data_IF_754804329314
#
_entry.id   IF_754804329314
#
_cell.length_a   1.000
_cell.length_b   1.000
_cell.length_c   1.000
_cell.angle_alpha   90.00
_cell.angle_beta   90.00
_cell.angle_gamma   90.00
#
_symmetry.space_group_name_H-M   'P 1'
#
loop_
_entity.id
_entity.type
_entity.pdbx_description
1 polymer ?
#
# COMPACT_ATOMS: atom_id res chain seq x y z
N UNK A 1 -7.01 -17.33 -9.76
CA UNK A 1 -8.26 -17.37 -10.78
C UNK A 1 -7.50 -18.56 -12.12
N UNK A 2 -8.78 -18.88 -12.68
CA UNK A 2 -8.57 -19.01 -14.05
C UNK A 2 -7.60 -19.22 -14.95
N UNK A 3 -7.20 -20.01 -15.56
CA UNK A 3 -6.19 -19.49 -16.20
C UNK A 3 -6.35 -18.85 -17.65
N UNK A 4 -7.42 -19.91 -17.94
CA UNK A 4 -8.09 -19.06 -19.27
C UNK A 4 -8.59 -17.89 -18.88
N UNK A 5 -9.16 -16.82 -17.91
CA UNK A 5 -9.49 -15.75 -17.75
C UNK A 5 -8.43 -14.86 -17.33
N UNK A 6 -7.08 -15.34 -17.03
CA UNK A 6 -6.49 -14.27 -16.96
C UNK A 6 -5.53 -14.14 -18.61
N UNK A 7 -5.48 -16.10 -19.75
CA UNK A 7 -5.18 -15.68 -20.75
C UNK A 7 -6.28 -14.35 -21.63
N UNK A 8 -7.34 -13.97 -21.29
CA UNK A 8 -8.45 -13.49 -22.18
C UNK A 8 -8.25 -12.54 -22.08
N UNK A 9 -7.82 -11.98 -20.27
CA UNK A 9 -7.31 -10.43 -19.76
C UNK A 9 -6.09 -9.78 -20.35
N UNK A 10 -5.23 -10.72 -20.17
CA UNK A 10 -4.03 -10.20 -21.21
C UNK A 10 -3.96 -9.96 -22.49
N UNK A 11 -5.20 -10.72 -23.08
CA UNK A 11 -5.33 -10.49 -24.68
C UNK A 11 -6.32 -8.95 -24.94
N UNK A 12 -6.66 -8.80 -24.30
CA UNK A 12 -7.51 -7.34 -24.17
C UNK A 12 -6.71 -6.60 -23.46
N UNK A 13 -5.64 -6.59 -22.81
CA UNK A 13 -5.29 -5.59 -22.46
C UNK A 13 -4.27 -4.41 -23.71
N UNK A 14 -4.45 -3.64 -23.85
CA UNK A 14 -3.53 -2.33 -24.51
C UNK A 14 -2.42 -1.80 -24.30
N UNK A 15 -2.14 -1.88 -23.11
CA UNK A 15 -1.12 -1.54 -22.44
C UNK A 15 -0.17 -2.56 -22.14
N UNK A 16 1.33 -2.20 -22.67
CA UNK A 16 1.98 -3.48 -23.10
C UNK A 16 2.80 -3.36 -22.12
N UNK A 17 3.00 -2.25 -21.12
CA UNK A 17 4.09 -1.98 -20.36
C UNK A 17 3.44 -2.39 -18.62
N UNK A 18 2.11 -2.60 -18.88
CA UNK A 18 1.21 -2.56 -17.70
C UNK A 18 1.37 -4.23 -17.93
N UNK A 19 1.01 -4.75 -19.22
CA UNK A 19 0.87 -6.27 -19.31
C UNK A 19 2.09 -7.26 -19.03
N UNK A 20 3.41 -6.45 -19.07
CA UNK A 20 4.39 -6.82 -18.77
C UNK A 20 4.54 -7.45 -17.44
N UNK A 21 4.35 -6.20 -16.63
CA UNK A 21 4.99 -5.76 -15.27
C UNK A 21 3.61 -7.12 -14.47
N UNK A 22 2.34 -6.60 -15.01
CA UNK A 22 1.46 -8.05 -14.44
C UNK A 22 1.67 -9.15 -14.53
N UNK A 23 2.45 -9.52 -15.76
CA UNK A 23 2.68 -10.99 -16.27
C UNK A 23 3.94 -11.21 -15.10
N UNK A 24 4.89 -10.41 -14.78
CA UNK A 24 6.09 -10.90 -13.94
C UNK A 24 5.65 -11.21 -12.51
N UNK A 25 4.45 -10.42 -12.13
CA UNK A 25 4.09 -9.94 -10.75
C UNK A 25 3.52 -11.26 -10.31
N UNK A 26 2.93 -11.84 -11.36
CA UNK A 26 1.87 -13.14 -11.50
C UNK A 26 3.02 -14.36 -11.52
N UNK A 27 4.09 -14.42 -12.03
CA UNK A 27 4.63 -15.53 -12.34
C UNK A 27 5.97 -15.65 -11.14
N UNK A 28 6.12 -14.42 -10.88
CA UNK A 28 7.59 -14.48 -9.67
C UNK A 28 7.04 -14.10 -8.29
N UNK A 29 5.69 -13.80 -8.07
CA UNK A 29 4.85 -13.50 -6.91
C UNK A 29 5.59 -12.38 -5.82
N UNK A 30 6.08 -12.94 -4.73
CA UNK A 30 7.07 -12.34 -3.66
C UNK A 30 8.16 -11.80 -4.03
N UNK A 31 8.49 -12.73 -5.23
CA UNK A 31 10.11 -12.57 -5.12
C UNK A 31 10.32 -11.75 -6.61
N UNK A 32 8.86 -10.98 -7.04
CA UNK A 32 8.93 -9.90 -7.93
C UNK A 32 10.07 -8.59 -7.91
N UNK A 33 10.99 -8.71 -8.60
CA UNK A 33 11.91 -7.02 -8.65
C UNK A 33 11.09 -6.08 -8.70
N UNK A 34 9.70 -5.88 -9.43
CA UNK A 34 9.23 -4.93 -9.30
C UNK A 34 8.33 -4.82 -7.86
N UNK A 35 8.08 -5.91 -7.35
CA UNK A 35 7.63 -5.31 -5.61
C UNK A 35 8.63 -4.83 -5.15
N UNK A 36 9.79 -5.56 -4.88
CA UNK A 36 11.00 -5.46 -4.58
C UNK A 36 11.26 -3.43 -4.50
N UNK A 37 10.97 -2.73 -5.75
CA UNK A 37 11.25 -1.56 -6.38
C UNK A 37 10.33 -1.23 -6.15
N UNK A 38 8.82 -1.24 -5.99
CA UNK A 38 7.95 -0.76 -5.18
C UNK A 38 8.01 -1.04 -3.69
N UNK A 39 8.48 -1.25 -2.77
CA UNK A 39 9.27 -1.28 -1.32
C UNK A 39 10.10 -0.40 -0.60
N UNK A 40 10.84 -0.24 -1.85
CA UNK A 40 12.10 0.66 -1.90
C UNK A 40 11.11 2.16 -1.81
N UNK A 41 10.55 2.84 -3.00
CA UNK A 41 10.07 3.54 -3.22
C UNK A 41 8.59 3.94 -1.93
N UNK A 42 7.90 2.65 -1.50
CA UNK A 42 7.23 3.20 -0.65
C UNK A 42 7.94 3.71 0.88
N UNK A 43 8.97 2.84 1.19
CA UNK A 43 9.71 3.29 2.24
C UNK A 43 10.63 4.60 2.35
N UNK A 44 10.54 5.56 0.67
CA UNK A 44 11.42 6.85 0.17
C UNK A 44 10.26 7.66 0.51
N UNK A 45 9.42 7.52 0.00
CA UNK A 45 7.89 8.18 0.39
C UNK A 45 7.61 8.86 2.21
N UNK A 46 7.32 7.30 2.43
CA UNK A 46 7.15 7.05 3.88
C UNK A 46 8.32 8.14 4.72
N UNK A 47 9.40 7.97 4.55
CA UNK A 47 9.96 8.99 5.36
C UNK A 47 10.03 10.40 4.94
N UNK A 48 9.99 10.78 3.81
CA UNK A 48 9.47 12.08 3.22
C UNK A 48 8.09 12.74 3.66
N UNK A 49 7.10 11.46 3.85
CA UNK A 49 5.87 11.94 4.79
C UNK A 49 6.06 12.21 5.55
N UNK A 50 6.65 11.48 6.61
CA UNK A 50 7.30 11.88 8.03
C UNK A 50 8.15 13.08 8.43
N UNK A 51 8.77 13.49 7.60
CA UNK A 51 9.79 14.46 7.90
C UNK A 51 9.01 15.95 7.50
N UNK A 52 8.13 15.61 6.38
CA UNK A 52 7.02 16.60 6.11
C UNK A 52 6.04 16.93 7.40
N UNK A 53 5.27 15.74 7.78
CA UNK A 53 4.22 16.04 8.93
C UNK A 53 5.00 16.58 10.21
N UNK A 54 5.92 16.51 10.59
CA UNK A 54 6.90 17.15 11.54
C UNK A 54 6.24 18.05 11.99
N UNK A 55 6.50 18.70 10.69
CA UNK A 55 5.70 20.25 10.95
C UNK A 55 4.65 20.54 10.52
N UNK A 56 3.88 19.74 9.95
CA UNK A 56 2.47 19.84 9.31
C UNK A 56 1.82 19.04 9.84
N UNK A 57 0.20 19.66 10.00
CA UNK A 57 -0.74 18.66 10.44
C UNK A 57 -1.47 17.90 9.58
N UNK A 58 -1.35 18.19 8.39
CA UNK A 58 -1.94 17.36 7.09
C UNK A 58 -0.80 17.38 5.75
N UNK A 59 -1.09 16.59 4.74
CA UNK A 59 0.53 16.25 3.88
C UNK A 59 0.23 17.94 3.24
N UNK A 60 -0.75 18.40 2.77
CA UNK A 60 -0.88 19.93 2.05
C UNK A 60 -0.52 21.30 3.20
N UNK A 61 -0.10 20.82 4.35
CA UNK A 61 0.10 21.73 5.20
C UNK A 61 -0.67 21.69 6.72
N UNK A 62 -1.59 23.01 6.68
CA UNK A 62 -2.38 22.93 7.67
C UNK A 62 -3.79 22.52 7.44
N UNK A 63 -4.48 22.34 6.57
CA UNK A 63 -6.05 21.77 6.07
C UNK A 63 -5.63 20.18 5.47
N UNK A 64 -7.11 19.59 6.23
CA UNK A 64 -7.29 18.34 5.28
C UNK A 64 -7.23 18.63 3.87
N UNK A 65 -6.63 17.73 2.82
CA UNK A 65 -6.66 18.29 1.16
C UNK A 65 -6.88 16.53 0.46
N UNK A 66 -6.46 17.07 -0.92
CA UNK A 66 -6.91 16.09 -1.66
C UNK A 66 -5.52 14.75 -1.36
N UNK A 67 -4.57 15.34 -1.14
CA UNK A 67 -3.34 14.70 -0.97
C UNK A 67 -3.63 13.83 0.00
N UNK A 68 -4.49 14.03 1.26
CA UNK A 68 -4.46 13.44 2.53
C UNK A 68 -5.57 11.94 1.95
N UNK A 69 -6.10 12.45 1.40
CA UNK A 69 -7.54 11.34 0.45
C UNK A 69 -6.59 10.06 -0.38
N UNK A 70 -5.56 11.15 -1.33
CA UNK A 70 -5.18 10.28 -1.89
C UNK A 70 -3.99 9.48 -1.67
N UNK A 71 -3.32 9.43 -0.17
CA UNK A 71 -2.03 9.09 0.22
C UNK A 71 -2.35 7.93 1.29
N UNK A 72 -3.58 8.11 1.80
CA UNK A 72 -3.83 7.19 2.95
C UNK A 72 -4.59 6.15 2.67
N UNK A 73 -4.99 5.61 1.09
CA UNK A 73 -5.06 4.74 0.42
C UNK A 73 -3.80 3.63 0.16
N UNK A 74 -3.08 4.21 0.23
CA UNK A 74 -1.90 3.53 0.32
C UNK A 74 -1.52 2.75 1.49
N UNK A 75 -1.41 3.40 2.22
CA UNK A 75 -1.61 2.66 4.17
C UNK A 75 -2.80 2.09 4.28
N UNK A 76 -3.54 1.89 4.08
CA UNK A 76 -4.28 1.43 4.32
C UNK A 76 -4.38 0.54 4.01
N UNK A 77 -4.06 0.15 2.14
CA UNK A 77 -3.86 -1.11 1.83
C UNK A 77 -2.81 -2.19 2.42
N UNK A 78 -1.79 -0.99 2.54
CA UNK A 78 -0.47 -2.05 3.58
C UNK A 78 -1.03 -2.51 4.66
N UNK A 79 -1.69 -1.71 5.64
CA UNK A 79 -2.48 -1.88 7.23
C UNK A 79 -2.95 -3.22 6.90
N UNK A 80 -3.93 -2.99 5.56
CA UNK A 80 -5.03 -4.46 5.41
C UNK A 80 -4.35 -6.02 5.40
N UNK A 81 -2.85 -5.86 4.78
CA UNK A 81 -1.81 -6.84 4.41
C UNK A 81 -0.77 -7.15 5.89
N UNK A 82 -1.18 -6.15 7.41
CA UNK A 82 -0.70 -6.28 8.33
C UNK A 82 0.97 -5.83 8.55
N UNK A 83 1.21 -4.87 7.47
CA UNK A 83 2.44 -4.42 7.13
C UNK A 83 2.75 -3.37 7.51
N UNK A 84 1.79 -2.58 8.58
CA UNK A 84 2.16 -1.22 9.69
C UNK A 84 3.22 -1.53 9.99
N UNK A 85 4.24 -2.53 10.33
CA UNK A 85 5.20 -2.35 11.33
C UNK A 85 6.23 -1.67 10.63
N UNK A 86 6.15 -1.64 9.08
CA UNK A 86 7.11 -1.00 8.10
C UNK A 86 7.42 0.10 8.74
N UNK A 87 6.17 1.08 8.99
CA UNK A 87 6.68 2.33 9.26
C UNK A 87 6.02 2.86 10.78
N UNK A 88 5.87 1.73 11.59
CA UNK A 88 5.25 2.09 12.77
C UNK A 88 6.32 3.54 13.78
N UNK A 89 7.83 3.13 13.54
CA UNK A 89 8.64 3.93 13.70
C UNK A 89 8.85 5.31 13.09
N UNK A 90 7.82 5.59 11.93
CA UNK A 90 7.84 6.99 11.46
C UNK A 90 6.28 7.79 12.03
N UNK A 91 7.13 8.29 13.26
CA UNK A 91 6.03 8.61 14.41
C UNK A 91 5.00 9.59 14.05
N UNK A 92 5.38 10.94 13.03
CA UNK A 92 4.38 11.66 12.28
C UNK A 92 3.14 11.24 11.53
N UNK A 93 4.16 10.41 10.33
CA UNK A 93 3.09 9.31 9.33
C UNK A 93 2.35 8.32 10.54
N UNK A 94 2.42 7.84 11.39
CA UNK A 94 2.00 6.94 12.19
C UNK A 94 0.86 7.34 12.82
N UNK A 95 0.76 8.63 13.02
CA UNK A 95 0.32 9.64 14.27
C UNK A 95 -1.17 10.37 13.15
N UNK A 96 -0.28 10.75 11.86
CA UNK A 96 -1.12 11.45 10.50
C UNK A 96 -2.08 10.15 10.06
N UNK A 97 -1.59 8.85 9.89
CA UNK A 97 -2.27 8.04 9.49
C UNK A 97 -3.96 7.28 10.53
N UNK A 98 -3.42 6.87 12.02
CA UNK A 98 -4.22 7.44 12.69
C UNK A 98 -5.43 8.38 12.95
N UNK A 99 -4.99 9.81 12.47
CA UNK A 99 -5.71 10.84 12.60
C UNK A 99 -6.89 11.07 11.35
N UNK A 100 -6.32 10.62 10.07
CA UNK A 100 -7.19 10.44 9.02
C UNK A 100 -8.29 9.18 9.53
N UNK A 101 -8.25 8.09 10.03
CA UNK A 101 -9.17 6.83 10.18
C UNK A 101 -9.85 7.49 10.95
N UNK A 102 -9.91 8.29 12.12
CA UNK A 102 -10.67 9.27 12.44
C UNK A 102 -11.93 10.10 12.32
N UNK A 103 -11.70 10.39 10.83
CA UNK A 103 -12.53 10.70 10.43
C UNK A 103 -13.77 10.33 9.92
N UNK A 104 -15.31 10.74 10.18
CA UNK A 104 -16.14 10.38 9.60
C UNK A 104 -16.18 9.66 7.99
N UNK A 105 -15.82 10.26 6.92
CA UNK A 105 -15.37 10.15 5.70
C UNK A 105 -14.84 8.94 5.38
N UNK A 106 -13.45 8.82 6.13
CA UNK A 106 -13.17 7.42 5.84
C UNK A 106 -13.84 6.03 6.29
N UNK A 107 -14.31 6.37 7.82
CA UNK A 107 -14.89 5.17 8.18
C UNK A 107 -16.49 4.96 7.23
N UNK A 108 -17.04 5.91 6.42
CA UNK A 108 -18.05 5.60 5.17
C UNK A 108 -17.22 4.70 3.87
N UNK A 109 -16.14 5.50 3.40
CA UNK A 109 -15.42 5.30 2.36
C UNK A 109 -14.74 3.52 2.76
N UNK A 110 -14.30 3.18 4.02
CA UNK A 110 -13.46 2.04 3.87
C UNK A 110 -14.13 1.45 4.94
N UNK A 111 -14.33 1.13 5.61
CA UNK A 111 -15.04 0.30 6.60
C UNK A 111 -16.89 -0.28 5.99
N UNK A 112 -17.27 0.61 6.20
CA UNK A 112 -18.70 0.56 5.90
C UNK A 112 -19.01 -0.51 4.38
N UNK A 113 -17.90 -0.47 3.97
CA UNK A 113 -18.17 -0.94 2.28
C UNK A 113 -18.00 -2.71 2.50
N UNK A 114 -17.36 -3.24 3.81
CA UNK A 114 -17.32 -4.74 4.10
C UNK A 114 -15.67 -4.92 3.47
N UNK A 115 -14.81 -6.17 4.12
CA UNK A 115 -14.43 -6.85 3.09
C UNK A 115 -13.79 -8.43 4.01
N UNK A 116 -15.02 -9.16 2.45
CA UNK A 116 -14.90 -10.50 2.75
C UNK A 116 -13.91 -11.21 2.88
N UNK A 117 -12.72 -10.57 2.50
CA UNK A 117 -11.20 -11.08 2.25
C UNK A 117 -10.39 -10.54 3.06
N UNK A 118 -10.99 -9.81 3.96
CA UNK A 118 -9.62 -9.32 4.97
C UNK A 118 -8.81 -10.30 6.05
N UNK A 119 -9.61 -11.41 6.50
CA UNK A 119 -8.56 -12.64 7.07
C UNK A 119 -7.79 -13.18 6.09
N UNK A 120 -8.39 -13.42 4.85
CA UNK A 120 -6.90 -14.41 3.63
C UNK A 120 -6.31 -12.81 3.94
N UNK A 121 -6.06 -11.46 3.53
CA UNK A 121 -5.51 -10.51 3.42
C UNK A 121 -4.20 -10.11 4.51
N UNK A 122 -4.79 -10.68 5.45
CA UNK A 122 -4.00 -10.85 6.73
C UNK A 122 -2.93 -11.85 6.63
N UNK A 123 -3.74 -13.05 6.61
CA UNK A 123 -2.91 -14.16 6.55
C UNK A 123 -1.84 -14.20 5.57
N UNK A 124 -2.37 -13.75 4.12
CA UNK A 124 -1.04 -13.34 3.18
C UNK A 124 -0.11 -12.72 3.60
N UNK A 125 -0.26 -11.56 4.31
CA UNK A 125 0.51 -10.15 4.16
C UNK A 125 1.30 -11.11 5.17
N UNK A 126 1.07 -11.64 6.23
CA UNK A 126 1.57 -12.36 7.65
C UNK A 126 2.68 -13.02 7.25
N UNK A 127 2.04 -13.92 5.80
CA UNK A 127 3.59 -15.29 5.18
C UNK A 127 4.37 -14.39 4.76
N UNK A 128 4.45 -13.02 3.84
CA UNK A 128 4.77 -12.20 3.23
C UNK A 128 5.30 -11.17 4.04
N UNK A 129 5.19 -11.27 5.02
CA UNK A 129 5.88 -9.80 5.75
C UNK A 129 7.68 -10.18 6.17
N UNK A 130 8.08 -11.66 6.40
CA UNK A 130 9.78 -11.63 6.41
C UNK A 130 10.43 -11.10 4.99
N UNK A 131 10.13 -11.55 3.74
CA UNK A 131 10.30 -11.05 2.30
C UNK A 131 9.91 -9.42 2.23
N UNK A 132 9.23 -9.10 2.86
CA UNK A 132 8.95 -7.59 2.88
C UNK A 132 9.77 -6.72 3.82
N UNK A 133 9.95 -7.37 4.77
CA UNK A 133 11.04 -6.40 5.43
C UNK A 133 12.77 -6.56 4.93
N UNK A 134 12.84 -7.72 4.14
CA UNK A 134 14.16 -7.63 3.91
C UNK A 134 14.27 -6.79 2.58
N UNK A 135 13.23 -6.33 2.30
CA UNK A 135 13.60 -5.63 1.01
C UNK A 135 13.27 -4.25 1.50
N UNK A 136 12.42 -4.43 2.15
CA UNK A 136 12.40 -2.20 3.37
C UNK A 136 13.40 -2.10 3.77
N UNK A 137 14.71 -2.99 4.55
CA UNK A 137 15.66 -2.91 5.25
C UNK A 137 17.16 -2.74 3.95
N UNK A 138 16.63 -3.08 2.60
CA UNK A 138 17.70 -2.74 1.66
C UNK A 138 18.20 -1.67 0.99
N UNK A 139 17.98 -0.28 2.32
CA UNK A 139 17.84 1.42 2.01
C UNK A 139 18.19 2.03 3.55
#
# INVERSE_FOLDING_TARGET
KDPSQIKKYYKEMKDKVRKKNDQINIEMGIDSPLLEEAMIEFKSLFVDMDNHLRNNTWLAGGDYSLADISFVVYLHRLDSFMMRPLWKDLKYLDDWYDRVKTRPAYKKAIYDWGDVTADQRAQNGKDAFPKILEYWNRV
#
